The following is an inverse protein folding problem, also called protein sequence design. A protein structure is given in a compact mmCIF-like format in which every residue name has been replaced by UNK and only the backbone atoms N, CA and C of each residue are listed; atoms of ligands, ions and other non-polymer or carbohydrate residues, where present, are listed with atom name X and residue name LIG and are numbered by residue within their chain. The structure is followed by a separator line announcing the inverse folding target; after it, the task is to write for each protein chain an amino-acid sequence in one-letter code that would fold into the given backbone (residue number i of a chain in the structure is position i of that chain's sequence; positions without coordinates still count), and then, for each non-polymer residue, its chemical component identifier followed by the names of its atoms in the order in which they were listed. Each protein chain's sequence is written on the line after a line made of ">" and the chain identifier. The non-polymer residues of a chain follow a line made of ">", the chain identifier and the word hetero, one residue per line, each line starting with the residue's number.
data_IF_722596680915
#
_entry.id   IF_722596680915
#
_cell.length_a   1.000
_cell.length_b   1.000
_cell.length_c   1.000
_cell.angle_alpha   90.00
_cell.angle_beta   90.00
_cell.angle_gamma   90.00
#
_symmetry.space_group_name_H-M   'P 1'
#
loop_
_entity.id
_entity.type
_entity.pdbx_description
1 polymer ?
#
# COMPACT_ATOMS: atom_id res chain seq x y z
N UNK A 1 16.59 34.89 33.36
CA UNK A 1 15.69 34.02 33.17
C UNK A 1 15.23 33.87 31.92
N UNK A 2 14.22 34.85 31.05
CA UNK A 2 14.06 35.47 29.60
C UNK A 2 15.21 34.67 28.93
N UNK A 3 15.83 34.70 28.62
CA UNK A 3 16.58 34.32 28.15
C UNK A 3 17.22 32.92 27.80
N UNK A 4 16.99 31.92 29.23
CA UNK A 4 17.21 30.95 29.35
C UNK A 4 16.02 29.80 28.83
N UNK A 5 14.68 30.54 28.99
CA UNK A 5 13.49 30.33 28.96
C UNK A 5 13.50 29.90 27.13
N UNK A 6 13.65 30.74 26.28
CA UNK A 6 13.81 30.66 24.64
C UNK A 6 14.98 29.84 24.23
N UNK A 7 16.08 29.75 25.12
CA UNK A 7 17.36 28.76 24.78
C UNK A 7 16.53 27.15 24.80
N UNK A 8 15.74 26.69 26.09
CA UNK A 8 15.14 25.65 26.38
C UNK A 8 14.02 25.08 25.11
N UNK A 9 13.47 26.30 24.99
CA UNK A 9 12.15 26.47 23.52
C UNK A 9 12.94 25.67 22.28
N UNK A 10 14.11 26.12 21.90
CA UNK A 10 14.55 25.95 20.90
C UNK A 10 15.36 24.63 20.85
N UNK A 11 15.92 23.87 22.13
CA UNK A 11 16.46 22.77 21.89
C UNK A 11 15.58 21.77 22.09
N UNK A 12 13.67 22.27 22.62
CA UNK A 12 13.03 21.52 22.49
C UNK A 12 12.22 20.99 21.51
N UNK A 13 12.74 22.06 20.13
CA UNK A 13 11.78 21.82 19.43
C UNK A 13 12.67 21.38 18.17
N UNK A 14 13.46 20.90 18.32
CA UNK A 14 14.93 19.96 17.86
C UNK A 14 14.41 18.50 18.00
N UNK A 15 13.54 18.34 19.06
CA UNK A 15 13.11 16.70 19.40
C UNK A 15 11.48 16.25 18.74
N UNK A 16 11.32 16.80 17.38
CA UNK A 16 10.59 16.44 16.78
C UNK A 16 10.68 15.42 15.64
N UNK A 17 11.41 14.22 15.33
CA UNK A 17 11.96 13.25 14.32
C UNK A 17 10.52 11.88 14.82
N UNK A 18 9.68 12.34 15.34
CA UNK A 18 8.87 11.05 15.59
C UNK A 18 7.61 10.88 15.78
N UNK A 19 7.02 11.73 15.20
CA UNK A 19 5.32 11.96 15.64
C UNK A 19 4.85 11.08 14.55
N UNK A 20 4.45 9.24 14.81
CA UNK A 20 3.88 8.21 13.77
C UNK A 20 4.10 6.78 14.45
N UNK A 21 3.77 5.85 14.17
CA UNK A 21 4.07 5.03 14.42
C UNK A 21 3.86 3.77 12.70
N UNK A 22 5.15 3.12 13.09
CA UNK A 22 5.48 2.05 12.05
C UNK A 22 4.55 1.25 11.71
N UNK A 23 3.45 0.63 11.14
CA UNK A 23 2.20 0.03 10.87
C UNK A 23 2.43 -0.81 9.28
N UNK A 24 2.61 -2.15 9.53
CA UNK A 24 2.26 -3.25 8.66
C UNK A 24 1.06 -3.76 8.22
N UNK A 25 0.94 -4.60 6.87
CA UNK A 25 -0.35 -5.14 6.70
C UNK A 25 0.54 -6.42 5.57
N UNK A 26 -0.16 -7.32 5.66
CA UNK A 26 0.08 -8.70 4.63
C UNK A 26 -1.36 -9.06 4.38
N UNK A 27 -1.37 -9.57 3.49
CA UNK A 27 -2.88 -10.10 2.19
C UNK A 27 -2.09 -11.08 1.28
N UNK A 28 -2.77 -12.41 1.88
CA UNK A 28 -2.85 -13.53 0.92
C UNK A 28 -4.11 -13.77 0.53
N UNK A 29 -3.98 -13.98 -0.65
CA UNK A 29 -5.17 -14.71 -1.58
C UNK A 29 -4.92 -15.58 -2.55
N UNK A 30 -6.44 -16.00 -3.30
CA UNK A 30 -6.20 -16.65 -4.50
C UNK A 30 -7.39 -16.23 -5.40
N UNK A 31 -6.92 -15.87 -6.60
CA UNK A 31 -7.75 -15.70 -7.30
C UNK A 31 -8.15 -16.40 -8.57
N UNK A 32 -9.72 -16.62 -8.91
CA UNK A 32 -10.24 -17.77 -9.85
C UNK A 32 -11.11 -17.13 -10.91
N UNK A 33 -10.85 -17.85 -12.00
CA UNK A 33 -12.08 -17.34 -13.02
C UNK A 33 -12.66 -18.32 -13.67
N UNK A 34 -13.68 -18.15 -14.01
CA UNK A 34 -14.71 -19.24 -14.42
C UNK A 34 -14.53 -20.89 -13.63
N UNK A 35 -13.99 -20.84 -12.44
CA UNK A 35 -13.74 -22.07 -11.83
C UNK A 35 -12.39 -22.62 -11.88
N UNK A 36 -11.64 -21.67 -12.94
CA UNK A 36 -10.22 -22.08 -12.92
C UNK A 36 -8.90 -21.04 -12.16
N UNK A 37 -7.87 -21.33 -11.84
CA UNK A 37 -6.99 -20.42 -11.23
C UNK A 37 -6.68 -19.32 -12.26
N UNK A 38 -6.52 -18.05 -11.62
CA UNK A 38 -6.41 -16.88 -12.85
C UNK A 38 -4.94 -16.41 -12.61
N UNK A 39 -4.04 -17.06 -13.32
CA UNK A 39 -2.45 -16.90 -13.42
C UNK A 39 -2.24 -15.48 -13.53
N UNK A 40 -1.25 -15.30 -13.17
CA UNK A 40 -0.52 -13.76 -13.93
C UNK A 40 -1.34 -12.63 -13.71
N UNK A 41 -1.89 -12.58 -13.26
CA UNK A 41 -3.08 -11.51 -12.44
C UNK A 41 -2.33 -10.76 -11.68
N UNK A 42 -2.52 -9.03 -12.21
CA UNK A 42 -1.14 -8.25 -11.77
C UNK A 42 -2.38 -7.51 -10.35
N UNK A 43 -2.06 -7.68 -9.11
CA UNK A 43 -2.21 -7.21 -7.83
C UNK A 43 -1.13 -6.06 -7.20
N UNK A 44 -1.87 -5.05 -6.52
CA UNK A 44 -1.35 -4.01 -5.62
C UNK A 44 -1.97 -4.06 -4.39
N UNK A 45 -0.88 -3.54 -3.50
CA UNK A 45 -1.29 -2.85 -2.08
C UNK A 45 -0.92 -1.81 -2.55
N UNK A 46 -2.46 -0.65 -2.11
CA UNK A 46 -1.99 0.52 -1.58
C UNK A 46 -2.17 0.79 -0.34
N UNK A 47 -1.73 1.63 0.40
CA UNK A 47 -1.96 2.80 1.27
C UNK A 47 -2.76 3.65 0.91
N UNK A 48 -3.97 4.18 1.26
CA UNK A 48 -4.76 5.68 0.85
C UNK A 48 -4.50 6.49 1.19
N UNK A 49 -4.01 7.84 0.21
CA UNK A 49 -3.74 8.76 0.48
C UNK A 49 -4.75 10.15 0.61
N UNK A 50 -4.88 11.34 0.79
CA UNK A 50 -5.39 12.52 0.49
C UNK A 50 -5.11 12.60 -1.26
N UNK A 51 -4.10 12.77 -1.34
CA UNK A 51 -3.89 13.04 -3.11
C UNK A 51 -3.47 12.02 -4.00
N UNK A 52 -2.21 10.88 -3.85
CA UNK A 52 -1.97 9.61 -4.51
C UNK A 52 -1.99 8.80 -3.81
N UNK A 53 -2.81 7.30 -4.05
CA UNK A 53 -2.38 6.45 -2.84
C UNK A 53 -0.66 6.04 -3.41
N UNK A 54 -0.34 5.42 -1.96
CA UNK A 54 1.03 5.03 -1.92
C UNK A 54 0.94 3.39 -2.31
N UNK A 55 1.66 3.43 -3.28
CA UNK A 55 2.43 1.62 -3.83
C UNK A 55 2.96 1.48 -2.61
N UNK A 56 2.15 0.15 -1.65
CA UNK A 56 3.24 -0.50 -0.77
C UNK A 56 3.51 -2.01 -1.08
N UNK A 57 3.15 -2.56 -2.35
CA UNK A 57 3.87 -3.58 -2.85
C UNK A 57 2.78 -4.26 -4.06
N UNK A 58 3.95 -4.60 -5.22
CA UNK A 58 3.13 -5.28 -5.98
C UNK A 58 3.45 -6.16 -6.61
N UNK A 59 2.74 -7.45 -7.15
CA UNK A 59 2.68 -8.91 -7.70
C UNK A 59 1.97 -9.28 -8.60
N UNK A 60 2.36 -10.34 -9.01
CA UNK A 60 1.48 -11.34 -10.02
C UNK A 60 0.95 -12.57 -9.49
N UNK A 61 -0.10 -13.14 -10.04
CA UNK A 61 -0.45 -14.25 -9.03
C UNK A 61 0.25 -15.52 -9.85
N UNK A 62 0.74 -16.74 -8.98
CA UNK A 62 1.25 -17.68 -9.64
C UNK A 62 0.12 -18.96 -10.27
N UNK A 63 0.91 -19.73 -10.79
CA UNK A 63 0.29 -20.66 -11.62
C UNK A 63 -0.70 -21.45 -10.96
N UNK A 64 -1.10 -21.39 -9.60
CA UNK A 64 -2.34 -21.40 -8.60
C UNK A 64 -3.44 -20.04 -7.93
N UNK A 65 -3.23 -19.57 -9.03
CA UNK A 65 -4.07 -17.89 -8.96
C UNK A 65 -3.72 -17.41 -7.27
N UNK A 66 -2.47 -17.50 -6.70
CA UNK A 66 -2.46 -17.35 -5.62
C UNK A 66 -1.17 -16.29 -5.49
N UNK A 67 -1.70 -15.08 -4.61
CA UNK A 67 -0.47 -14.07 -3.78
C UNK A 67 -0.75 -13.89 -2.71
N UNK A 68 0.78 -12.69 -2.43
CA UNK A 68 0.74 -12.61 -0.75
C UNK A 68 1.61 -11.14 -0.71
N UNK A 69 1.01 -10.03 -0.77
CA UNK A 69 1.12 -9.06 -0.40
C UNK A 69 1.46 -8.49 0.86
N UNK A 70 2.65 -7.35 0.84
CA UNK A 70 2.87 -7.09 2.04
C UNK A 70 3.65 -5.80 2.17
N UNK A 71 3.04 -4.99 3.09
CA UNK A 71 3.91 -3.29 3.11
C UNK A 71 3.87 -2.92 4.75
N UNK A 72 4.67 -1.70 4.80
CA UNK A 72 4.52 -1.15 5.86
C UNK A 72 4.44 0.78 5.34
N UNK A 73 3.99 1.53 6.27
CA UNK A 73 4.27 2.86 6.49
C UNK A 73 4.17 3.26 8.18
N UNK A 74 4.94 4.34 7.72
CA UNK A 74 4.93 5.09 9.37
C UNK A 74 3.76 6.50 8.79
N UNK A 75 3.07 6.16 9.87
CA UNK A 75 1.45 7.12 10.11
C UNK A 75 1.37 7.63 11.47
N UNK A 76 0.76 8.51 11.66
CA UNK A 76 -0.21 9.30 12.93
C UNK A 76 -1.15 8.74 13.08
N UNK A 77 -2.12 8.35 11.89
CA UNK A 77 -3.32 7.48 11.71
C UNK A 77 -3.04 5.78 11.55
N UNK A 78 -4.06 5.40 11.83
CA UNK A 78 -4.25 4.18 11.36
C UNK A 78 -4.28 4.00 9.79
N UNK A 79 -3.12 2.69 8.99
CA UNK A 79 -3.00 3.10 7.45
C UNK A 79 -4.35 2.52 7.39
N UNK A 80 -4.62 2.84 6.19
CA UNK A 80 -5.96 2.49 4.90
C UNK A 80 -5.50 1.30 3.82
N UNK A 81 -5.49 0.18 3.77
CA UNK A 81 -5.14 -0.16 3.08
C UNK A 81 -5.75 -0.60 2.05
N UNK A 82 -5.68 -1.09 0.37
CA UNK A 82 -6.32 -1.37 -0.45
C UNK A 82 -5.28 -1.70 -0.96
N UNK A 83 -6.45 -3.30 -1.62
CA UNK A 83 -5.67 -4.24 -2.98
C UNK A 83 -6.61 -3.50 -3.65
N UNK A 84 -5.57 -3.51 -5.03
CA UNK A 84 -5.85 -3.88 -6.87
C UNK A 84 -5.71 -4.57 -7.46
N UNK A 85 -6.88 -5.52 -8.21
CA UNK A 85 -7.04 -6.41 -8.97
C UNK A 85 -7.07 -5.85 -10.32
N UNK A 86 -6.01 -6.29 -10.97
CA UNK A 86 -5.65 -5.92 -12.48
C UNK A 86 -6.54 -6.85 -13.14
N UNK A 87 -7.48 -7.69 -14.59
CA UNK A 87 -7.72 -8.42 -14.69
C UNK A 87 -8.81 -8.05 -15.68
N UNK A 88 -8.96 -9.01 -16.98
CA UNK A 88 -9.89 -8.79 -17.78
C UNK A 88 -10.78 -10.20 -17.85
N UNK A 89 -10.53 -10.95 -16.64
CA UNK A 89 -11.36 -12.32 -16.48
C UNK A 89 -13.44 -11.76 -16.40
N UNK A 90 -13.62 -12.53 -17.95
CA UNK A 90 -15.15 -11.96 -18.50
C UNK A 90 -15.39 -11.28 -19.08
N UNK A 91 -14.30 -10.36 -19.46
CA UNK A 91 -14.09 -8.47 -19.93
C UNK A 91 -14.31 -8.82 -21.20
N UNK A 92 -16.16 -8.32 -21.66
CA UNK A 92 -16.35 -8.34 -23.12
C UNK A 92 -16.34 -6.86 -23.54
N UNK A 93 -14.98 -6.42 -24.41
CA UNK A 93 -14.70 -5.24 -24.79
C UNK A 93 -13.22 -5.37 -25.52
N UNK A 94 -13.24 -4.31 -26.45
CA UNK A 94 -12.17 -4.00 -27.16
C UNK A 94 -10.58 -4.22 -26.47
N UNK A 95 -10.00 -5.02 -26.58
CA UNK A 95 -9.03 -5.17 -25.79
C UNK A 95 -8.03 -4.27 -26.31
N UNK A 96 -7.47 -3.23 -26.22
CA UNK A 96 -6.24 -2.42 -26.47
C UNK A 96 -4.76 -2.51 -26.14
N UNK A 97 -4.13 -4.11 -26.62
CA UNK A 97 -2.94 -4.45 -26.19
C UNK A 97 -2.05 -2.73 -26.71
N UNK A 98 -2.00 -1.72 -25.71
CA UNK A 98 -0.84 -0.70 -26.47
C UNK A 98 0.83 -1.57 -27.24
N UNK A 99 0.75 -1.26 -28.29
CA UNK A 99 2.19 -1.88 -28.73
C UNK A 99 3.04 -1.57 -28.09
#
# INVERSE_FOLDING_TARGET
>A
MKLLLLACLVSAASAIPFIGTVQSVAVTGKLTCNGKPAENVKVKLYEKEVLLDKLLDEKFTDAKGTFNLSGSKKELTTIDPKVNIYHKCNYEGVSFHYL
#
